data_IF_318921819622
#
_entry.id   IF_318921819622
#
_cell.length_a   1.000
_cell.length_b   1.000
_cell.length_c   1.000
_cell.angle_alpha   90.00
_cell.angle_beta   90.00
_cell.angle_gamma   90.00
#
_symmetry.space_group_name_H-M   'P 1'
#
loop_
_entity.id
_entity.type
_entity.pdbx_description
1 polymer ?
#
# COMPACT_ATOMS: atom_id res chain seq x y z
N UNK A 1 -17.38 -13.23 1.86
CA UNK A 1 -16.70 -12.92 0.94
C UNK A 1 -15.95 -11.36 1.49
N UNK A 2 -14.85 -11.01 1.20
CA UNK A 2 -14.32 -9.84 1.56
C UNK A 2 -14.87 -8.71 1.26
N UNK A 3 -14.53 -7.62 1.81
CA UNK A 3 -15.24 -6.25 1.24
C UNK A 3 -13.87 -5.33 1.21
N UNK A 4 -13.42 -4.98 -0.04
CA UNK A 4 -12.49 -2.93 -0.37
C UNK A 4 -13.45 -2.11 -0.89
N UNK A 5 -12.68 -1.53 -0.46
CA UNK A 5 -12.96 -0.33 -0.73
C UNK A 5 -12.01 1.35 -0.91
N UNK A 6 -12.50 2.26 -1.34
CA UNK A 6 -11.21 3.46 -1.24
C UNK A 6 -11.61 4.14 -0.13
N UNK A 7 -10.79 4.45 0.88
CA UNK A 7 -11.38 5.04 2.05
C UNK A 7 -11.45 6.60 2.13
N UNK A 8 -12.77 7.43 2.36
CA UNK A 8 -13.19 8.37 2.70
C UNK A 8 -12.06 9.64 3.47
N UNK A 9 -12.33 11.04 3.29
CA UNK A 9 -11.67 11.47 4.62
C UNK A 9 -12.32 11.63 5.61
N UNK A 10 -13.78 10.91 5.71
CA UNK A 10 -14.11 10.39 7.04
C UNK A 10 -13.75 9.26 7.85
N UNK A 11 -13.02 8.58 7.26
CA UNK A 11 -12.25 7.30 7.50
C UNK A 11 -10.89 7.32 8.13
N UNK A 12 -10.87 8.97 7.84
CA UNK A 12 -8.81 8.89 8.18
C UNK A 12 -8.08 8.03 9.66
N UNK A 13 -8.71 8.13 10.76
CA UNK A 13 -8.92 7.71 11.60
C UNK A 13 -8.85 6.30 11.74
N UNK A 14 -9.42 5.15 11.10
CA UNK A 14 -9.98 3.96 10.67
C UNK A 14 -8.11 3.54 10.14
N UNK A 15 -7.76 4.45 9.05
CA UNK A 15 -6.92 4.26 8.36
C UNK A 15 -5.71 4.26 9.02
N UNK A 16 -5.82 5.39 10.22
CA UNK A 16 -4.30 5.83 10.62
C UNK A 16 -4.40 4.87 11.95
N UNK A 17 -5.53 3.83 12.18
CA UNK A 17 -4.97 2.92 13.53
C UNK A 17 -4.70 1.89 12.68
N UNK A 18 -5.07 1.71 11.69
CA UNK A 18 -4.37 0.55 10.83
C UNK A 18 -2.82 0.18 10.67
N UNK A 19 -2.63 2.03 10.61
CA UNK A 19 -1.14 2.07 10.30
C UNK A 19 -0.34 2.05 11.35
N UNK A 20 -0.91 2.20 12.46
CA UNK A 20 -0.65 2.33 13.92
C UNK A 20 -0.28 0.65 14.11
N UNK A 21 -1.02 -0.21 13.90
CA UNK A 21 -1.49 -1.45 14.47
C UNK A 21 -0.02 -2.21 13.55
N UNK A 22 0.07 -1.59 11.93
CA UNK A 22 1.04 -1.75 11.48
C UNK A 22 2.39 -1.75 11.57
N UNK A 23 2.63 -0.21 12.12
CA UNK A 23 3.76 0.03 13.21
C UNK A 23 4.24 -1.13 13.68
N UNK A 24 3.26 -1.33 14.77
CA UNK A 24 3.12 -2.31 16.24
C UNK A 24 3.64 -3.79 16.14
N UNK A 25 3.16 -4.22 14.61
CA UNK A 25 3.69 -5.44 13.41
C UNK A 25 4.78 -5.31 13.61
N UNK A 26 5.49 -4.50 13.07
CA UNK A 26 6.86 -4.40 12.70
C UNK A 26 8.13 -3.97 13.94
N UNK A 27 7.51 -4.19 14.99
CA UNK A 27 8.17 -3.73 16.00
C UNK A 27 8.45 -2.41 16.40
N UNK A 28 8.41 -1.93 15.88
CA UNK A 28 9.03 -0.08 16.06
C UNK A 28 8.03 1.22 16.68
N UNK A 29 8.67 1.77 17.42
CA UNK A 29 7.49 2.72 18.06
C UNK A 29 6.99 4.18 17.95
N UNK A 30 7.79 4.65 16.46
CA UNK A 30 7.84 5.49 15.56
C UNK A 30 7.57 5.70 14.36
N UNK A 31 6.87 6.38 13.51
CA UNK A 31 6.37 7.77 14.42
C UNK A 31 5.38 7.47 15.65
N UNK A 32 4.76 8.61 16.55
CA UNK A 32 3.82 8.28 17.19
C UNK A 32 1.97 8.21 16.78
N UNK A 33 1.49 7.70 17.91
CA UNK A 33 0.06 7.81 16.73
C UNK A 33 -0.64 8.91 16.60
N UNK A 34 -0.16 9.98 16.89
CA UNK A 34 -1.08 10.89 16.58
C UNK A 34 0.00 11.53 15.30
N UNK A 35 1.23 11.26 15.03
CA UNK A 35 2.00 11.20 13.91
C UNK A 35 1.40 10.80 12.55
N UNK A 36 0.82 9.52 12.96
CA UNK A 36 0.59 8.45 11.97
C UNK A 36 -1.17 9.30 11.58
N UNK A 37 -1.89 9.38 12.42
CA UNK A 37 -3.20 10.48 12.30
C UNK A 37 -3.12 11.60 11.43
N UNK A 38 -2.37 12.53 11.95
CA UNK A 38 -1.95 13.99 11.17
C UNK A 38 -1.27 13.27 9.45
N UNK A 39 -0.92 12.53 9.80
CA UNK A 39 0.02 12.61 8.05
C UNK A 39 -1.54 11.64 6.88
N UNK A 40 -2.19 10.47 7.75
CA UNK A 40 -3.56 10.66 6.98
C UNK A 40 -3.97 11.41 6.87
N UNK A 41 -4.57 12.34 7.53
CA UNK A 41 -5.73 13.21 7.27
C UNK A 41 -4.80 14.45 6.16
N UNK A 42 -3.57 14.42 6.47
CA UNK A 42 -2.65 15.04 5.13
C UNK A 42 -3.38 14.95 4.19
N UNK A 43 -2.71 13.40 3.57
CA UNK A 43 -2.80 12.48 2.26
C UNK A 43 -3.88 12.49 1.73
N UNK A 44 -4.94 11.86 2.74
CA UNK A 44 -6.63 11.60 2.60
C UNK A 44 -7.00 12.28 1.67
N UNK A 45 -7.02 13.43 1.53
CA UNK A 45 -7.87 14.46 0.68
C UNK A 45 -6.65 15.16 -0.23
N UNK A 46 -5.55 14.54 -0.77
CA UNK A 46 -4.61 15.01 -2.01
C UNK A 46 -4.70 13.86 -3.17
N UNK A 47 -4.61 14.44 -4.27
CA UNK A 47 -4.93 13.85 -5.57
C UNK A 47 -4.48 12.86 -5.68
N UNK A 48 -2.89 13.19 -4.84
CA UNK A 48 -1.70 12.24 -4.99
C UNK A 48 -1.62 10.95 -3.98
N UNK A 49 -2.37 10.79 -3.07
CA UNK A 49 -2.54 9.44 -2.32
C UNK A 49 -3.71 9.17 -2.56
N UNK A 50 -4.20 7.67 -2.20
CA UNK A 50 -5.46 7.38 -1.81
C UNK A 50 -5.24 6.13 -0.89
N UNK A 51 -6.20 5.56 0.23
CA UNK A 51 -5.91 4.50 0.70
C UNK A 51 -7.53 3.69 0.49
N UNK A 52 -6.83 2.18 0.32
CA UNK A 52 -7.80 1.28 0.54
C UNK A 52 -7.71 0.03 1.57
N UNK A 53 -9.14 0.30 2.10
CA UNK A 53 -9.64 -0.35 3.35
C UNK A 53 -10.46 -1.66 2.87
N UNK A 54 -10.25 -2.30 4.04
CA UNK A 54 -11.06 -4.14 3.63
C UNK A 54 -10.96 -4.56 4.78
N UNK A 55 -12.17 -5.78 5.00
CA UNK A 55 -12.81 -6.50 5.78
C UNK A 55 -13.01 -7.70 5.36
N UNK A 56 -12.64 -8.51 6.24
CA UNK A 56 -12.53 -10.10 5.39
C UNK A 56 -14.47 -10.84 5.38
N UNK A 57 -14.95 -10.29 5.72
CA UNK A 57 -16.64 -10.39 5.53
C UNK A 57 -17.02 -9.23 5.73
N UNK A 58 -18.97 -8.97 5.61
CA UNK A 58 -20.05 -7.71 5.45
C UNK A 58 -19.69 -7.63 6.67
N UNK A 59 -19.63 -8.69 8.43
CA UNK A 59 -20.24 -7.66 9.60
C UNK A 59 -18.93 -7.62 10.26
N UNK A 60 -17.75 -7.84 10.16
CA UNK A 60 -16.35 -7.69 10.55
C UNK A 60 -15.72 -5.97 9.99
N UNK A 61 -15.27 -5.43 11.20
CA UNK A 61 -14.67 -4.10 10.83
C UNK A 61 -13.01 -4.21 10.02
N UNK A 62 -13.16 -2.95 9.73
CA UNK A 62 -11.98 -2.97 8.71
C UNK A 62 -10.47 -3.84 9.31
N UNK A 63 -10.19 -4.63 8.85
CA UNK A 63 -8.82 -5.45 9.58
C UNK A 63 -7.61 -5.29 7.98
N UNK A 64 -7.72 -4.50 7.37
CA UNK A 64 -6.40 -4.81 6.08
C UNK A 64 -6.75 -2.97 5.40
N UNK A 65 -5.05 -2.64 5.20
CA UNK A 65 -5.17 -1.23 4.34
C UNK A 65 -4.19 -1.29 3.14
N UNK A 66 -4.22 -0.31 2.60
CA UNK A 66 -3.16 -0.12 1.46
C UNK A 66 -2.91 1.36 1.41
N UNK A 67 -2.11 1.74 1.56
CA UNK A 67 -1.62 3.43 0.97
C UNK A 67 -1.07 3.14 -0.41
N UNK A 68 -1.53 4.30 -1.35
CA UNK A 68 -0.95 4.21 -2.50
C UNK A 68 -0.74 5.82 -2.64
N UNK A 69 0.64 6.35 -3.41
CA UNK A 69 1.16 7.10 -4.21
C UNK A 69 1.04 7.25 -5.41
N UNK A 70 0.41 8.46 -6.10
CA UNK A 70 0.65 8.65 -7.53
C UNK A 70 1.19 9.27 -7.68
N UNK A 71 2.47 9.51 -8.92
CA UNK A 71 3.12 10.25 -9.72
C UNK A 71 3.43 10.24 -10.63
N UNK A 72 3.45 11.24 -11.70
CA UNK A 72 3.47 12.00 -12.77
C UNK A 72 4.99 11.20 -13.34
N UNK A 73 4.64 10.33 -14.58
CA UNK A 73 5.94 9.73 -14.73
C UNK A 73 6.52 10.30 -16.05
N UNK A 74 7.55 11.16 -16.76
CA UNK A 74 7.87 12.04 -17.85
C UNK A 74 7.82 10.98 -19.24
N UNK A 75 8.43 10.17 -18.51
CA UNK A 75 8.87 8.66 -19.66
C UNK A 75 7.68 8.15 -20.42
N UNK A 76 6.56 8.42 -19.55
CA UNK A 76 5.48 7.39 -20.03
C UNK A 76 4.33 8.45 -20.27
N UNK A 77 4.25 9.90 -19.87
CA UNK A 77 3.43 11.19 -20.45
C UNK A 77 1.95 10.47 -19.12
N UNK A 78 2.43 9.68 -18.18
CA UNK A 78 1.35 9.04 -17.23
C UNK A 78 1.98 8.99 -16.02
N UNK A 79 1.18 8.86 -15.28
CA UNK A 79 1.05 8.30 -13.79
C UNK A 79 1.41 6.98 -13.65
N UNK A 80 2.27 6.74 -12.45
CA UNK A 80 2.64 5.80 -12.03
C UNK A 80 1.84 5.17 -10.44
N UNK A 81 1.25 4.59 -10.10
CA UNK A 81 1.03 3.78 -8.61
C UNK A 81 1.73 3.33 -8.09
N UNK A 82 2.39 3.53 -6.55
CA UNK A 82 3.41 3.36 -5.76
C UNK A 82 2.23 2.34 -4.70
N UNK A 83 2.36 1.26 -4.57
CA UNK A 83 1.96 0.64 -3.23
C UNK A 83 3.39 1.01 -2.39
N UNK A 84 3.17 1.53 -1.35
CA UNK A 84 3.93 1.81 -0.53
C UNK A 84 4.07 0.99 0.92
N UNK A 85 2.53 0.93 0.92
CA UNK A 85 2.06 -0.12 2.40
C UNK A 85 0.98 -0.88 2.23
N UNK A 86 1.19 -1.96 2.86
CA UNK A 86 0.18 -3.11 2.49
C UNK A 86 0.10 -4.01 4.46
N UNK A 87 -0.68 -3.56 5.03
CA UNK A 87 -1.19 -4.43 6.35
C UNK A 87 -2.25 -5.29 6.13
N UNK A 88 -2.58 -6.48 6.86
CA UNK A 88 -3.61 -7.31 6.86
C UNK A 88 -3.34 -7.97 8.39
N UNK A 89 -4.55 -7.13 9.33
CA UNK A 89 -4.67 -7.55 10.85
C UNK A 89 -4.37 -9.36 10.86
N UNK A 90 -3.78 -9.73 11.81
CA UNK A 90 -3.30 -11.16 12.00
C UNK A 90 -4.84 -11.49 11.93
N UNK A 91 -5.81 -11.71 12.45
CA UNK A 91 -6.92 -11.72 12.23
C UNK A 91 -7.91 -12.12 11.38
N UNK A 92 -7.54 -11.38 10.33
CA UNK A 92 -7.87 -11.76 9.14
C UNK A 92 -7.03 -12.42 8.08
N UNK A 93 -5.79 -12.42 9.07
CA UNK A 93 -4.85 -13.66 7.57
C UNK A 93 -5.04 -14.55 7.17
N UNK A 94 -5.36 -15.25 5.50
CA UNK A 94 -5.47 -16.40 5.69
C UNK A 94 -6.81 -16.38 4.97
N UNK A 95 -7.44 -15.01 4.60
CA UNK A 95 -9.17 -14.70 4.15
C UNK A 95 -9.02 -14.44 2.75
N UNK A 96 -7.87 -14.24 1.86
CA UNK A 96 -7.88 -13.60 0.66
C UNK A 96 -7.84 -12.06 0.93
N UNK A 97 -7.98 -10.92 1.79
CA UNK A 97 -8.44 -10.19 2.17
C UNK A 97 -7.14 -9.13 1.15
N UNK A 98 -5.51 -9.75 1.88
CA UNK A 98 -4.58 -8.40 1.08
C UNK A 98 -4.89 -8.74 -0.27
N UNK A 99 -4.92 -9.89 -1.26
CA UNK A 99 -5.31 -10.01 -2.30
C UNK A 99 -6.69 -9.14 -2.81
N UNK A 100 -7.13 -9.19 -2.35
CA UNK A 100 -8.59 -8.20 -2.63
C UNK A 100 -8.03 -7.22 -2.83
N UNK A 101 -7.63 -6.32 -1.90
CA UNK A 101 -7.16 -5.26 -1.57
C UNK A 101 -5.66 -4.77 -2.72
N UNK A 102 -5.26 -5.58 -3.05
CA UNK A 102 -4.08 -5.79 -4.16
C UNK A 102 -4.76 -5.12 -5.23
N UNK A 103 -5.69 -5.93 -5.29
CA UNK A 103 -6.41 -6.31 -6.31
C UNK A 103 -7.32 -5.08 -6.91
N UNK A 104 -8.21 -4.24 -5.92
CA UNK A 104 -8.81 -3.51 -5.77
C UNK A 104 -7.64 -1.91 -5.93
N UNK A 105 -6.28 -2.48 -5.40
CA UNK A 105 -5.43 -0.68 -6.12
C UNK A 105 -4.78 -0.91 -7.48
N UNK A 106 -4.72 -2.18 -8.11
CA UNK A 106 -4.24 -2.43 -9.36
C UNK A 106 -5.43 -1.54 -10.70
N UNK A 107 -7.32 -2.17 -9.56
CA UNK A 107 -8.00 -1.54 -10.29
C UNK A 107 -8.09 0.15 -10.51
N UNK A 108 -8.07 0.99 -9.35
CA UNK A 108 -7.60 2.06 -9.03
C UNK A 108 -6.99 2.54 -9.94
N UNK A 109 -6.01 1.81 -10.29
CA UNK A 109 -4.57 2.56 -10.38
C UNK A 109 -4.81 2.58 -12.65
N UNK A 110 -5.88 1.33 -12.93
CA UNK A 110 -6.13 1.32 -13.85
C UNK A 110 -7.28 2.19 -14.46
N UNK A 111 -8.32 2.44 -13.46
CA UNK A 111 -8.88 3.92 -13.76
C UNK A 111 -8.67 5.13 -13.83
N UNK A 112 -7.62 5.66 -13.05
CA UNK A 112 -6.53 6.56 -13.10
C UNK A 112 -6.39 6.97 -14.54
N UNK A 113 -5.79 5.68 -15.14
CA UNK A 113 -4.94 5.39 -16.50
C UNK A 113 -3.53 5.68 -16.03
N UNK A 114 -3.26 4.93 -15.02
CA UNK A 114 -1.58 4.62 -14.71
C UNK A 114 -1.42 3.45 -15.14
N UNK A 115 0.44 3.67 -15.95
CA UNK A 115 1.26 3.42 -16.64
C UNK A 115 1.17 1.97 -16.20
N UNK A 116 1.58 2.12 -14.75
CA UNK A 116 2.19 0.72 -13.69
C UNK A 116 1.70 0.66 -12.56
N UNK A 117 1.87 -0.50 -11.91
CA UNK A 117 1.73 -0.49 -10.16
C UNK A 117 3.32 -0.69 -10.15
N UNK A 118 3.53 -0.37 -8.80
CA UNK A 118 4.98 -0.67 -8.42
C UNK A 118 5.14 -0.44 -6.81
N UNK A 119 6.05 -1.53 -6.23
CA UNK A 119 6.14 -1.49 -5.12
C UNK A 119 7.50 -2.17 -4.80
N UNK A 120 7.68 -2.14 -3.27
CA UNK A 120 9.29 -2.47 -2.73
C UNK A 120 8.96 -3.46 -1.77
N UNK A 121 9.36 -4.69 -1.76
CA UNK A 121 9.49 -5.71 -0.72
C UNK A 121 10.50 -6.03 -0.09
N UNK A 122 10.55 -7.15 0.59
CA UNK A 122 12.15 -7.35 1.89
C UNK A 122 11.86 -8.46 1.29
N UNK A 123 12.98 -9.13 0.53
CA UNK A 123 13.09 -10.41 0.01
C UNK A 123 13.00 -11.89 1.06
N UNK A 124 13.20 -11.52 2.36
CA UNK A 124 12.37 -12.11 3.23
C UNK A 124 11.20 -12.35 4.04
N UNK A 125 10.23 -11.64 3.10
CA UNK A 125 8.69 -11.85 3.45
C UNK A 125 8.37 -12.44 2.17
N UNK A 126 8.43 -14.06 2.94
CA UNK A 126 7.90 -15.01 1.95
C UNK A 126 6.49 -14.83 1.08
N UNK A 127 5.96 -14.62 2.27
CA UNK A 127 4.29 -14.44 1.73
C UNK A 127 3.65 -13.70 0.85
N UNK A 128 4.19 -11.96 1.36
CA UNK A 128 4.40 -10.72 0.49
C UNK A 128 4.85 -11.04 -0.92
N UNK A 129 5.97 -11.98 -0.98
CA UNK A 129 6.76 -12.25 -2.73
C UNK A 129 5.43 -13.43 -3.08
N UNK A 130 4.97 -14.03 -2.78
CA UNK A 130 4.15 -15.21 -3.48
C UNK A 130 2.78 -14.71 -3.46
N UNK A 131 2.18 -13.58 -2.81
CA UNK A 131 1.12 -12.93 -3.22
C UNK A 131 1.31 -11.88 -4.83
N UNK A 132 2.76 -11.17 -4.60
CA UNK A 132 2.64 -10.28 -5.90
C UNK A 132 3.01 -10.85 -6.81
N UNK A 133 3.47 -11.81 -7.02
CA UNK A 133 3.97 -12.93 -7.98
C UNK A 133 3.25 -13.55 -8.80
N UNK A 134 2.53 -13.87 -7.62
CA UNK A 134 0.70 -14.14 -8.69
C UNK A 134 -0.06 -13.46 -9.52
N UNK A 135 0.21 -12.02 -8.69
CA UNK A 135 -0.35 -11.00 -9.41
C UNK A 135 0.25 -10.64 -10.64
N UNK A 136 1.48 -11.02 -10.93
CA UNK A 136 2.12 -10.70 -12.26
C UNK A 136 3.06 -9.51 -11.63
N UNK A 137 3.59 -9.42 -10.71
CA UNK A 137 4.54 -8.15 -9.99
C UNK A 137 5.64 -9.34 -10.19
N UNK A 138 6.71 -8.59 -10.59
CA UNK A 138 8.13 -8.75 -11.18
C UNK A 138 9.07 -7.60 -10.99
N UNK A 139 10.58 -7.87 -10.84
CA UNK A 139 11.64 -6.62 -10.49
C UNK A 139 11.98 -6.80 -12.17
N UNK A 140 12.36 -7.35 -12.84
CA UNK A 140 12.67 -7.88 -14.60
C UNK A 140 12.98 -6.99 -15.06
N UNK A 141 13.58 -5.83 -16.16
CA UNK A 141 13.55 -4.93 -16.75
C UNK A 141 13.29 -5.67 -18.21
N UNK A 142 12.07 -5.38 -19.05
CA UNK A 142 12.34 -6.17 -20.45
C UNK A 142 12.87 -5.21 -21.43
N UNK A 143 12.95 -3.84 -21.04
CA UNK A 143 13.37 -2.67 -21.72
C UNK A 143 14.53 -3.35 -22.10
N UNK A 144 15.30 -3.27 -20.98
CA UNK A 144 17.07 -2.85 -21.01
C UNK A 144 17.54 -4.39 -20.57
N UNK A 145 16.81 -4.98 -19.95
CA UNK A 145 17.19 -6.57 -19.33
C UNK A 145 17.71 -6.37 -18.15
N UNK A 146 18.31 -7.03 -17.40
CA UNK A 146 18.20 -7.56 -15.61
C UNK A 146 17.25 -7.62 -15.07
N UNK A 147 17.25 -6.89 -13.44
CA UNK A 147 16.52 -6.78 -12.63
C UNK A 147 16.53 -5.46 -12.31
N UNK A 148 15.41 -5.13 -11.81
CA UNK A 148 15.33 -3.27 -11.24
C UNK A 148 15.48 -3.24 -9.81
N UNK A 149 16.56 -2.53 -9.18
CA UNK A 149 16.99 -2.92 -7.95
C UNK A 149 16.75 -1.29 -7.45
N UNK A 150 15.66 -1.92 -6.42
CA UNK A 150 15.09 -0.26 -5.58
C UNK A 150 16.26 -0.58 -4.16
N UNK A 151 16.98 0.99 -4.25
CA UNK A 151 18.28 1.03 -3.54
C UNK A 151 17.48 2.57 -2.55
N UNK A 152 18.10 2.65 -1.39
CA UNK A 152 17.97 4.29 -0.88
C UNK A 152 19.38 4.01 0.39
N UNK A 153 19.63 5.50 0.31
CA UNK A 153 20.31 6.09 1.25
C UNK A 153 20.05 6.70 2.14
N UNK A 154 19.81 6.35 3.83
CA UNK A 154 19.15 6.84 4.61
C UNK A 154 20.10 8.23 4.65
N UNK A 155 19.64 9.35 5.27
CA UNK A 155 20.17 10.67 5.40
C UNK A 155 19.56 11.11 6.76
N UNK A 156 20.70 11.41 7.88
CA UNK A 156 20.08 11.52 9.23
C UNK A 156 19.00 12.60 9.01
N UNK A 157 18.39 12.42 9.96
CA UNK A 157 17.51 13.58 10.30
C UNK A 157 18.09 14.85 10.80
N UNK A 158 17.37 15.97 10.25
CA UNK A 158 17.80 17.58 10.70
C UNK A 158 17.96 17.75 12.03
N UNK A 159 19.39 17.71 12.56
CA UNK A 159 19.47 18.01 14.08
C UNK A 159 18.33 19.23 14.93
#
# INVERSE_FOLDING_TARGET
>A
MTRVWVAEPAEAETVGRLLVAFRDHLGVTWPSENAFLAGVERLIETRDAKYVLGAPDDDSPPAGVAQVRFRYGIWWAAEDCLLEDLYVAESARGSGLGRAIVERVVEEARARGCRRVELDVNDNNDAALALYRSLGFGNRDDRYGGDNLFMRLHLEPPG
#
